data_IF_381120007464
#
_entry.id   IF_381120007464
#
_cell.length_a   1.000
_cell.length_b   1.000
_cell.length_c   1.000
_cell.angle_alpha   90.00
_cell.angle_beta   90.00
_cell.angle_gamma   90.00
#
_symmetry.space_group_name_H-M   'P 1'
#
loop_
_entity.id
_entity.type
_entity.pdbx_description
1 polymer ?
#
# COMPACT_ATOMS: atom_id res chain seq x y z
N UNK A 1 0.99 -4.13 -10.03
CA UNK A 1 1.02 -5.31 -8.47
C UNK A 1 0.15 -4.16 -7.65
N UNK A 2 -0.80 -4.85 -7.36
CA UNK A 2 -2.02 -3.65 -6.65
C UNK A 2 -1.09 -3.35 -5.23
N UNK A 3 -0.88 -3.80 -4.41
CA UNK A 3 0.51 -3.54 -3.44
C UNK A 3 0.66 -1.90 -3.40
N UNK A 4 1.90 -2.20 -4.25
CA UNK A 4 2.59 -1.14 -4.61
C UNK A 4 1.79 0.26 -5.06
N UNK A 5 0.96 0.41 -5.87
CA UNK A 5 -0.29 1.23 -6.44
C UNK A 5 -0.38 1.59 -4.96
N UNK A 6 -1.48 1.15 -3.81
CA UNK A 6 -1.89 1.26 -3.12
C UNK A 6 -1.28 2.03 -1.63
N UNK A 7 0.12 1.57 -1.37
CA UNK A 7 1.03 2.15 -0.83
C UNK A 7 1.93 3.19 -1.60
N UNK A 8 2.27 3.67 -3.06
CA UNK A 8 2.43 4.72 -3.75
C UNK A 8 1.19 5.47 -3.87
N UNK A 9 0.48 5.37 -3.50
CA UNK A 9 -0.90 6.77 -3.58
C UNK A 9 -1.24 7.29 -1.55
N UNK A 10 -0.85 5.81 -0.59
CA UNK A 10 -0.93 6.28 0.44
C UNK A 10 0.62 7.28 0.70
N UNK A 11 1.54 7.58 0.25
CA UNK A 11 2.68 8.14 0.29
C UNK A 11 3.88 7.15 1.02
N UNK A 12 3.96 6.00 1.03
CA UNK A 12 4.25 5.35 1.80
C UNK A 12 6.10 4.78 1.16
N UNK A 13 5.88 5.20 -0.41
CA UNK A 13 7.00 4.89 -1.48
C UNK A 13 6.85 6.12 -1.95
N UNK A 14 7.71 6.62 -2.96
CA UNK A 14 7.46 7.52 -4.18
C UNK A 14 8.48 7.24 -5.34
N UNK A 15 8.73 5.84 -5.26
CA UNK A 15 9.11 5.03 -6.33
C UNK A 15 7.95 4.37 -7.17
N UNK A 16 7.63 5.01 -8.45
CA UNK A 16 7.16 4.57 -9.33
C UNK A 16 6.99 3.25 -10.20
N UNK A 17 8.57 2.60 -9.87
CA UNK A 17 8.13 1.19 -10.21
C UNK A 17 8.74 0.11 -8.77
N UNK A 18 7.68 -1.10 -8.91
CA UNK A 18 7.74 -2.16 -7.79
C UNK A 18 9.17 -2.80 -7.70
N UNK A 19 10.25 -2.33 -7.44
CA UNK A 19 11.54 -3.25 -7.20
C UNK A 19 11.43 -3.20 -5.81
N UNK A 20 12.92 -3.79 -5.30
CA UNK A 20 13.47 -4.25 -3.97
C UNK A 20 13.23 -3.39 -2.97
N UNK A 21 13.73 -1.69 -3.50
CA UNK A 21 14.17 -1.12 -3.06
C UNK A 21 12.46 -0.16 -2.61
N UNK A 22 11.77 -0.15 -3.63
CA UNK A 22 10.41 0.22 -3.24
C UNK A 22 9.54 -1.30 -1.85
N UNK A 23 9.41 -1.97 -2.05
CA UNK A 23 9.58 -3.01 -1.61
C UNK A 23 10.23 -2.69 0.49
N UNK A 24 11.20 -2.25 0.40
CA UNK A 24 12.07 -1.57 1.53
C UNK A 24 11.40 -0.55 2.26
N UNK A 25 11.43 0.26 1.25
CA UNK A 25 10.52 1.65 2.14
C UNK A 25 8.92 1.76 2.55
N UNK A 26 8.35 0.73 1.85
CA UNK A 26 6.84 0.21 2.20
C UNK A 26 7.06 -0.39 3.72
N UNK A 27 7.86 -1.31 3.38
CA UNK A 27 7.73 -1.96 4.71
C UNK A 27 8.53 -1.28 5.82
N UNK A 28 9.65 -0.31 5.97
CA UNK A 28 9.69 0.39 6.62
C UNK A 28 8.72 1.45 6.90
N UNK A 29 7.78 2.13 6.20
CA UNK A 29 6.67 3.14 6.79
C UNK A 29 5.61 2.20 7.22
N UNK A 30 5.49 0.46 7.06
CA UNK A 30 4.78 -0.39 7.95
C UNK A 30 5.10 -0.57 9.34
N UNK A 31 6.22 -0.74 9.57
CA UNK A 31 6.98 -0.82 11.10
C UNK A 31 6.82 0.52 11.62
N UNK A 32 6.88 1.42 10.99
CA UNK A 32 6.25 2.60 11.76
C UNK A 32 5.02 2.87 12.69
N UNK A 33 3.85 1.66 11.95
CA UNK A 33 2.83 1.62 12.18
C UNK A 33 2.74 0.29 13.57
N UNK A 34 3.20 -0.90 12.95
CA UNK A 34 3.13 -2.02 13.22
C UNK A 34 4.65 -2.80 13.46
N UNK A 35 5.87 -2.26 14.41
CA UNK A 35 7.01 -2.48 14.42
C UNK A 35 7.20 -4.03 14.88
N UNK A 36 6.43 -5.07 15.21
CA UNK A 36 6.62 -5.90 15.48
C UNK A 36 6.31 -7.25 14.17
N UNK A 37 5.59 -6.54 13.21
CA UNK A 37 5.29 -7.63 12.21
C UNK A 37 4.92 -6.21 10.95
N UNK A 38 5.42 -5.56 10.76
CA UNK A 38 5.46 -4.99 9.37
C UNK A 38 4.60 -5.70 7.83
N UNK A 39 4.50 -6.52 8.49
CA UNK A 39 3.98 -7.28 6.72
C UNK A 39 2.21 -7.86 6.77
N UNK A 40 1.91 -8.01 7.98
CA UNK A 40 0.44 -8.07 8.23
C UNK A 40 -0.17 -7.50 7.61
N UNK A 41 -0.45 -6.53 6.74
CA UNK A 41 -0.93 -5.96 5.96
C UNK A 41 -0.88 -6.28 4.32
N UNK A 42 -0.03 -7.12 4.15
CA UNK A 42 -0.11 -7.83 2.44
C UNK A 42 -1.02 -8.58 2.32
N UNK A 43 -1.92 -8.95 2.86
CA UNK A 43 -2.59 -9.71 2.71
C UNK A 43 -4.34 -9.29 2.56
N UNK A 44 -4.16 -7.96 3.56
CA UNK A 44 -5.46 -7.13 3.28
C UNK A 44 -5.46 -6.03 1.75
N UNK A 45 -4.52 -5.77 2.22
CA UNK A 45 -4.01 -4.57 0.67
C UNK A 45 -3.87 -5.45 -0.73
N UNK A 46 -3.61 -6.60 -0.61
CA UNK A 46 -3.26 -7.57 -1.77
C UNK A 46 -5.26 -7.68 -2.14
N UNK A 47 -5.85 -8.43 -1.12
CA UNK A 47 -7.26 -8.37 -1.30
C UNK A 47 -8.36 -7.60 -1.44
N UNK A 48 -8.20 -5.95 -1.33
CA UNK A 48 -8.85 -5.01 -2.06
C UNK A 48 -8.28 -4.59 -3.17
N UNK A 49 -6.73 -4.83 -3.56
CA UNK A 49 -6.37 -4.68 -5.09
C UNK A 49 -6.85 -5.55 -6.02
N UNK A 50 -7.51 -7.15 -5.57
CA UNK A 50 -7.74 -8.06 -6.47
C UNK A 50 -9.25 -8.17 -6.58
N UNK A 51 -10.30 -7.59 -5.37
CA UNK A 51 -11.78 -7.70 -5.71
C UNK A 51 -12.60 -6.89 -6.65
N UNK A 52 -12.88 -7.36 -7.66
CA UNK A 52 -13.46 -6.75 -8.45
C UNK A 52 -14.74 -5.73 -8.18
N UNK A 53 -15.18 -6.40 -6.74
CA UNK A 53 -16.28 -5.39 -5.84
C UNK A 53 -15.52 -4.60 -4.74
N UNK A 54 -14.44 -4.28 -4.73
CA UNK A 54 -13.62 -3.19 -4.12
C UNK A 54 -13.67 -2.13 -5.00
N UNK A 55 -14.41 -1.23 -5.03
CA UNK A 55 -13.91 0.36 -5.29
C UNK A 55 -12.97 0.71 -4.40
N UNK A 56 -11.60 0.26 -5.41
CA UNK A 56 -10.44 1.25 -5.09
C UNK A 56 -10.50 2.09 -5.25
N UNK A 57 -10.96 3.23 -6.72
CA UNK A 57 -10.97 4.40 -6.92
C UNK A 57 -11.65 5.17 -5.83
N UNK A 58 -12.72 4.26 -5.32
CA UNK A 58 -13.91 5.38 -4.41
C UNK A 58 -13.13 5.58 -2.73
N UNK A 59 -12.47 4.30 -2.63
CA UNK A 59 -11.32 4.23 -1.25
C UNK A 59 -10.53 4.75 -1.33
N UNK A 60 -9.50 5.38 -2.16
CA UNK A 60 -8.67 5.73 -2.75
C UNK A 60 -8.78 7.72 -2.41
N UNK A 61 -10.48 8.19 -3.02
CA UNK A 61 -10.84 9.64 -3.14
C UNK A 61 -11.13 9.56 -1.59
N UNK A 62 -11.23 9.03 -0.77
CA UNK A 62 -11.14 9.20 0.40
C UNK A 62 -9.98 9.55 1.20
N UNK A 63 -8.54 9.81 0.57
CA UNK A 63 -7.29 9.82 1.02
C UNK A 63 -6.37 10.78 0.37
N UNK A 64 -7.32 11.19 -0.90
CA UNK A 64 -6.68 12.24 -1.86
C UNK A 64 -7.00 13.53 -1.50
N UNK A 65 -7.49 13.99 -0.65
CA UNK A 65 -8.07 15.35 -0.16
C UNK A 65 -6.78 15.99 1.37
N UNK A 66 -5.91 15.25 1.42
CA UNK A 66 -4.72 16.01 2.09
C UNK A 66 -3.55 15.98 1.47
#
# INVERSE_FOLDING_TARGET
THMHKICYLLGFTTLKHADMRAATEITRAFRTIAPADPVRYDFSLTRLGIRKDADLSAFLKQFSDF
#
